data_IF_725630104544
#
_entry.id   IF_725630104544
#
_cell.length_a   1.000
_cell.length_b   1.000
_cell.length_c   1.000
_cell.angle_alpha   90.00
_cell.angle_beta   90.00
_cell.angle_gamma   90.00
#
_symmetry.space_group_name_H-M   'P 1'
#
loop_
_entity.id
_entity.type
_entity.pdbx_description
1 polymer ?
#
# COMPACT_ATOMS: atom_id res chain seq x y z
N UNK A 1 -73.23 -19.40 -31.93
CA UNK A 1 -72.95 -18.33 -30.58
C UNK A 1 -71.73 -17.70 -30.51
N UNK A 2 -72.41 -16.47 -30.62
CA UNK A 2 -71.63 -14.74 -30.76
C UNK A 2 -72.35 -13.59 -30.22
N UNK A 3 -71.20 -12.89 -29.74
CA UNK A 3 -71.34 -11.32 -29.65
C UNK A 3 -72.19 -11.17 -28.39
N UNK A 4 -70.72 -10.47 -27.23
CA UNK A 4 -70.48 -9.02 -26.87
C UNK A 4 -71.57 -8.79 -25.95
N UNK A 5 -70.52 -8.65 -24.57
CA UNK A 5 -69.99 -7.59 -23.66
C UNK A 5 -70.64 -6.47 -23.53
N UNK A 6 -71.13 -5.68 -22.64
CA UNK A 6 -70.79 -4.51 -21.76
C UNK A 6 -71.09 -4.47 -20.45
N UNK A 7 -70.37 -4.11 -19.67
CA UNK A 7 -70.12 -3.05 -18.58
C UNK A 7 -70.63 -2.74 -17.39
N UNK A 8 -69.86 -3.08 -16.38
CA UNK A 8 -70.01 -2.10 -15.21
C UNK A 8 -68.95 -1.74 -14.40
N UNK A 9 -68.67 -0.50 -13.97
CA UNK A 9 -67.94 -0.07 -12.84
C UNK A 9 -67.86 -0.58 -11.53
N UNK A 10 -66.88 -0.85 -11.19
CA UNK A 10 -66.41 -0.47 -9.80
C UNK A 10 -64.90 0.27 -9.33
N UNK A 11 -65.06 1.42 -8.80
CA UNK A 11 -63.98 1.94 -8.27
C UNK A 11 -63.67 0.62 -6.95
N UNK A 12 -62.16 1.65 -7.18
CA UNK A 12 -61.06 0.84 -5.86
C UNK A 12 -60.15 1.71 -5.80
N UNK A 13 -60.41 2.31 -4.24
CA UNK A 13 -58.92 2.96 -4.05
C UNK A 13 -57.94 2.35 -2.85
N UNK A 14 -57.09 2.39 -3.85
CA UNK A 14 -55.61 1.87 -2.52
C UNK A 14 -54.67 2.62 -2.55
N UNK A 15 -54.52 3.73 -1.37
CA UNK A 15 -53.21 3.99 -0.97
C UNK A 15 -52.30 4.11 -1.74
N UNK A 16 -51.48 5.20 -1.46
CA UNK A 16 -50.02 5.71 -1.78
C UNK A 16 -49.03 5.22 -0.35
N UNK A 17 -48.56 4.41 -1.00
CA UNK A 17 -47.48 4.47 0.29
C UNK A 17 -46.35 4.93 -0.07
N UNK A 18 -46.13 6.13 0.49
CA UNK A 18 -44.63 6.94 0.43
C UNK A 18 -43.69 6.30 0.82
N UNK A 19 -42.76 5.68 -0.05
CA UNK A 19 -41.01 5.01 -0.17
C UNK A 19 -40.40 6.09 0.26
N UNK A 20 -40.11 6.54 1.90
CA UNK A 20 -39.15 7.09 2.26
C UNK A 20 -37.81 6.81 2.40
N UNK A 21 -37.39 7.18 0.62
CA UNK A 21 -35.87 6.82 0.99
C UNK A 21 -34.88 7.64 1.89
N UNK A 22 -34.74 6.60 2.66
CA UNK A 22 -33.31 7.01 3.70
C UNK A 22 -32.26 6.97 2.45
N UNK A 23 -31.60 8.32 2.13
CA UNK A 23 -30.30 8.76 1.55
C UNK A 23 -29.28 8.50 2.50
N UNK A 24 -28.95 7.09 2.59
CA UNK A 24 -27.67 6.73 3.53
C UNK A 24 -26.81 7.69 2.80
N UNK A 25 -26.39 8.80 3.53
CA UNK A 25 -25.31 9.46 3.06
C UNK A 25 -23.79 9.03 2.76
N UNK A 26 -23.61 7.99 1.53
CA UNK A 26 -22.34 7.49 1.25
C UNK A 26 -21.16 8.68 1.32
N UNK A 27 -20.68 8.40 2.48
CA UNK A 27 -19.34 9.15 2.96
C UNK A 27 -18.23 8.64 1.91
N UNK A 28 -18.23 9.78 1.02
CA UNK A 28 -17.23 9.75 -0.24
C UNK A 28 -15.72 9.66 0.16
N UNK A 29 -15.10 8.44 1.09
CA UNK A 29 -13.98 8.45 1.66
C UNK A 29 -13.48 8.13 0.10
N UNK A 30 -12.70 9.04 -0.28
CA UNK A 30 -11.46 8.62 -1.48
C UNK A 30 -10.74 6.94 -1.13
N UNK A 31 -10.73 6.64 -2.02
CA UNK A 31 -10.50 4.81 -1.67
C UNK A 31 -8.82 5.14 -2.16
N UNK A 32 -7.86 4.92 -1.03
CA UNK A 32 -6.43 4.74 -1.11
C UNK A 32 -6.18 3.71 -2.35
N UNK A 33 -5.15 4.37 -3.04
CA UNK A 33 -4.42 4.01 -4.60
C UNK A 33 -3.26 3.33 -4.12
N UNK A 34 -2.83 2.54 -4.10
CA UNK A 34 -0.99 1.73 -3.89
C UNK A 34 -0.94 1.35 -2.21
N UNK A 35 -0.17 1.37 -1.94
CA UNK A 35 0.05 1.11 -0.05
C UNK A 35 0.06 2.24 0.31
N UNK A 36 -0.65 1.69 2.07
CA UNK A 36 -0.18 2.50 2.74
C UNK A 36 1.04 3.02 3.31
N UNK A 37 0.89 4.45 4.31
CA UNK A 37 1.44 4.72 4.33
C UNK A 37 2.96 3.92 5.13
N UNK A 38 4.36 3.72 4.50
CA UNK A 38 5.11 2.43 4.92
C UNK A 38 6.00 2.74 6.02
N UNK A 39 5.98 4.16 6.52
CA UNK A 39 7.41 4.61 7.55
C UNK A 39 6.50 4.92 8.65
N UNK A 40 7.33 4.90 9.66
CA UNK A 40 6.98 4.69 11.29
C UNK A 40 7.38 6.49 11.95
N UNK A 41 7.79 7.51 10.60
CA UNK A 41 7.79 9.27 11.01
C UNK A 41 7.10 10.09 10.03
N UNK A 42 6.69 10.98 10.49
CA UNK A 42 5.98 12.11 9.84
C UNK A 42 6.57 12.56 8.34
N UNK A 43 5.97 12.42 7.62
CA UNK A 43 6.25 12.58 6.11
C UNK A 43 7.26 14.27 5.93
N UNK A 44 6.65 15.36 6.98
CA UNK A 44 7.09 16.35 6.98
C UNK A 44 8.37 16.38 8.06
N UNK A 45 8.26 16.10 8.94
CA UNK A 45 9.09 16.51 9.70
C UNK A 45 10.45 15.34 10.34
N UNK A 46 10.24 14.24 10.09
CA UNK A 46 10.86 13.05 10.07
C UNK A 46 10.91 12.66 11.61
N UNK A 47 9.60 12.87 12.81
CA UNK A 47 9.59 12.66 13.72
C UNK A 47 8.76 11.31 13.47
N UNK A 48 8.68 10.50 15.34
CA UNK A 48 7.84 9.91 15.42
C UNK A 48 6.35 10.26 15.23
N UNK A 49 5.33 9.13 14.35
CA UNK A 49 3.86 9.28 14.06
C UNK A 49 3.37 9.40 15.05
N UNK A 50 3.75 8.76 16.38
CA UNK A 50 3.18 9.19 17.58
C UNK A 50 1.70 7.78 17.56
N UNK A 51 0.68 7.39 18.65
CA UNK A 51 -0.33 6.46 18.61
C UNK A 51 -1.39 7.08 17.78
N UNK A 52 -1.82 8.03 17.22
CA UNK A 52 -2.82 8.73 16.14
C UNK A 52 -2.82 9.49 15.49
N UNK A 53 -1.74 8.94 14.54
CA UNK A 53 -1.36 9.87 13.01
C UNK A 53 -2.70 10.28 12.66
N UNK A 54 -2.36 11.68 11.84
CA UNK A 54 -3.17 12.05 11.11
C UNK A 54 -3.04 11.43 9.62
N UNK A 55 -4.48 10.85 9.57
CA UNK A 55 -3.94 9.84 8.06
C UNK A 55 -4.48 10.57 6.82
N UNK A 56 -4.27 11.00 6.00
CA UNK A 56 -4.99 11.43 5.01
C UNK A 56 -4.69 10.62 3.11
N UNK A 57 -5.74 10.68 2.65
CA UNK A 57 -5.87 10.45 1.17
C UNK A 57 -5.43 11.46 -0.10
N UNK A 58 -4.60 11.29 -0.36
CA UNK A 58 -4.42 12.88 -1.44
C UNK A 58 -5.34 12.86 -2.33
N UNK A 59 -6.23 13.81 -2.70
CA UNK A 59 -7.01 14.13 -4.05
C UNK A 59 -6.38 15.27 -4.22
N UNK A 60 -7.48 15.35 -5.60
CA UNK A 60 -7.23 16.51 -6.61
C UNK A 60 -5.70 17.35 -6.18
N UNK A 61 -4.69 16.72 -6.59
CA UNK A 61 -3.25 17.08 -6.79
C UNK A 61 -2.79 17.36 -7.93
N UNK A 62 -2.17 18.52 -8.16
CA UNK A 62 -0.90 18.67 -9.44
C UNK A 62 -0.67 18.17 -9.82
N UNK A 63 -0.27 16.69 -9.56
CA UNK A 63 0.21 15.68 -10.34
C UNK A 63 -0.83 14.42 -9.86
N UNK A 64 -1.54 13.90 -11.21
CA UNK A 64 -2.33 12.57 -11.21
C UNK A 64 -1.61 11.38 -10.56
N UNK A 65 -0.68 11.03 -10.74
CA UNK A 65 0.20 10.02 -9.51
C UNK A 65 0.17 9.98 -8.33
N UNK A 66 -0.34 11.67 -7.69
CA UNK A 66 -0.21 11.18 -6.36
C UNK A 66 -1.94 11.49 -5.63
N UNK A 67 -2.55 11.11 -6.49
CA UNK A 67 -3.93 10.85 -6.12
C UNK A 67 -4.24 9.45 -5.58
N UNK A 68 -4.96 9.57 -4.32
CA UNK A 68 -5.28 8.17 -3.88
C UNK A 68 -3.90 8.01 -3.11
N UNK A 69 -2.70 8.54 -2.99
CA UNK A 69 -1.63 7.86 -2.27
C UNK A 69 -2.08 8.52 -0.44
N UNK A 70 -1.32 7.45 -0.01
CA UNK A 70 -2.03 7.58 1.65
C UNK A 70 -0.59 8.41 2.24
N UNK A 71 -0.53 9.13 3.54
CA UNK A 71 0.44 10.28 3.42
C UNK A 71 -0.30 10.34 5.31
N UNK A 72 1.05 10.23 6.12
CA UNK A 72 0.67 10.35 7.19
C UNK A 72 1.22 11.15 8.11
N UNK A 73 1.03 12.16 9.27
CA UNK A 73 1.29 12.90 9.94
C UNK A 73 1.37 12.83 11.36
N UNK A 74 2.59 13.58 12.40
CA UNK A 74 2.02 13.48 13.72
C UNK A 74 1.11 14.30 14.12
N UNK A 75 0.73 14.95 13.61
CA UNK A 75 0.05 16.66 13.72
C UNK A 75 -0.74 16.73 12.72
N UNK A 76 -1.88 17.60 12.59
CA UNK A 76 -2.75 18.43 11.93
C UNK A 76 -1.72 19.69 11.40
N UNK A 77 -0.78 20.22 12.33
CA UNK A 77 0.45 21.32 11.70
C UNK A 77 0.94 20.62 10.37
N UNK A 78 1.48 19.96 10.61
CA UNK A 78 1.96 18.78 9.61
C UNK A 78 1.29 18.66 8.26
N UNK A 79 -0.01 18.11 8.71
CA UNK A 79 -0.80 18.62 7.26
C UNK A 79 -0.78 19.43 6.65
N UNK A 80 -1.16 20.91 7.15
CA UNK A 80 -1.20 22.19 7.01
C UNK A 80 0.38 22.54 5.95
N UNK A 81 0.96 22.03 6.38
CA UNK A 81 2.62 22.32 5.91
C UNK A 81 2.34 21.57 4.60
N UNK A 82 2.50 20.23 4.94
CA UNK A 82 2.37 19.20 3.60
C UNK A 82 1.63 20.00 2.35
N UNK A 83 0.30 20.32 2.61
CA UNK A 83 -0.50 20.91 1.31
C UNK A 83 -0.79 22.00 1.10
N UNK A 84 0.81 23.10 1.68
CA UNK A 84 0.80 24.45 1.35
C UNK A 84 2.00 24.09 0.06
N UNK A 85 2.44 23.10 -0.27
CA UNK A 85 3.12 22.10 -1.44
C UNK A 85 3.31 21.23 -1.24
N UNK A 86 2.28 20.20 -2.04
CA UNK A 86 2.71 18.97 -2.07
C UNK A 86 3.28 18.66 -2.64
N UNK A 87 3.40 18.97 -3.94
CA UNK A 87 4.96 18.47 -5.35
C UNK A 87 5.88 18.60 -4.42
N UNK A 88 6.08 19.30 -3.95
CA UNK A 88 7.61 19.22 -3.17
C UNK A 88 7.52 18.65 -2.27
N UNK A 89 6.61 18.51 -0.75
CA UNK A 89 6.19 17.51 0.22
C UNK A 89 6.13 16.30 -0.54
N UNK A 90 5.54 15.70 -1.19
CA UNK A 90 6.21 14.45 -2.06
C UNK A 90 7.03 14.07 -2.15
N UNK A 91 7.99 15.08 -3.09
CA UNK A 91 9.29 14.67 -3.51
C UNK A 91 10.39 14.50 -2.20
N UNK A 92 10.02 14.85 -0.76
CA UNK A 92 10.97 14.86 0.34
C UNK A 92 9.98 13.25 0.73
N UNK A 93 9.14 13.53 0.73
CA UNK A 93 8.62 11.61 1.09
C UNK A 93 8.49 10.85 0.24
N UNK A 94 8.80 10.89 -1.28
CA UNK A 94 9.50 9.96 -1.80
C UNK A 94 11.22 9.85 -1.65
N UNK A 95 12.28 10.66 -0.93
CA UNK A 95 13.73 10.63 -0.58
C UNK A 95 13.52 9.73 0.34
N UNK A 96 12.46 10.05 1.50
CA UNK A 96 12.48 8.67 2.85
C UNK A 96 12.46 7.46 2.67
N UNK A 97 11.02 7.52 1.66
CA UNK A 97 10.73 6.14 0.98
C UNK A 97 11.48 5.81 0.14
N UNK A 98 12.53 5.83 -0.91
CA UNK A 98 13.88 5.18 -1.17
C UNK A 98 14.39 5.02 -1.02
N UNK A 99 15.12 5.87 0.74
CA UNK A 99 16.14 5.59 1.48
C UNK A 99 15.60 4.37 2.65
N UNK A 100 14.61 4.09 2.96
CA UNK A 100 13.69 3.10 3.44
C UNK A 100 13.92 1.58 2.82
N UNK A 101 13.70 1.86 1.41
CA UNK A 101 13.02 0.67 1.21
C UNK A 101 14.15 0.28 -0.35
N UNK A 102 15.19 1.02 -0.79
CA UNK A 102 16.48 0.42 -1.28
C UNK A 102 17.03 -0.11 -0.59
N UNK A 103 17.18 -0.27 0.50
CA UNK A 103 18.25 -1.53 1.40
C UNK A 103 17.63 -2.63 1.62
N UNK A 104 16.47 -3.17 1.38
CA UNK A 104 15.78 -4.59 0.77
C UNK A 104 15.27 -4.37 -0.57
N UNK A 105 15.61 -3.81 -1.01
CA UNK A 105 14.96 -4.00 -3.05
C UNK A 105 16.05 -5.16 -3.50
N UNK A 106 15.15 -5.80 -4.53
CA UNK A 106 15.65 -7.44 -4.88
C UNK A 106 17.26 -6.63 -5.62
N UNK A 107 18.25 -7.43 -5.46
CA UNK A 107 18.91 -7.73 -7.11
C UNK A 107 18.79 -8.09 -8.25
N UNK A 108 19.30 -7.77 -9.55
CA UNK A 108 18.99 -8.62 -10.19
C UNK A 108 18.74 -7.27 -11.65
N UNK A 109 17.70 -7.72 -12.31
CA UNK A 109 17.56 -6.88 -13.76
C UNK A 109 16.48 -6.15 -13.72
N UNK A 110 16.43 -4.86 -14.69
CA UNK A 110 15.22 -3.88 -14.30
C UNK A 110 14.05 -4.60 -14.71
N UNK A 111 13.17 -4.08 -14.14
CA UNK A 111 11.64 -4.81 -13.31
C UNK A 111 10.76 -4.57 -15.20
N UNK A 112 11.71 -3.99 -15.88
CA UNK A 112 10.65 -3.78 -17.41
C UNK A 112 11.55 -4.18 -18.74
N UNK A 113 12.71 -4.12 -18.58
CA UNK A 113 13.69 -4.86 -19.34
C UNK A 113 14.64 -5.95 -18.89
N UNK A 114 14.28 -7.25 -18.72
CA UNK A 114 14.66 -7.94 -18.00
C UNK A 114 16.15 -8.42 -18.24
N UNK A 115 16.56 -8.28 -19.52
CA UNK A 115 18.05 -8.45 -19.96
C UNK A 115 18.74 -7.22 -19.33
N UNK A 116 18.13 -6.26 -19.13
CA UNK A 116 19.21 -5.06 -18.42
C UNK A 116 19.74 -5.05 -17.00
N UNK A 117 20.90 -5.42 -16.61
CA UNK A 117 21.38 -5.96 -15.32
C UNK A 117 21.09 -4.18 -14.86
N UNK A 118 21.29 -4.50 -13.59
CA UNK A 118 20.71 -3.03 -12.50
C UNK A 118 22.16 -2.93 -11.28
N UNK A 119 22.43 -1.95 -10.88
CA UNK A 119 23.41 -1.89 -9.89
C UNK A 119 22.77 -2.23 -8.49
N UNK A 120 23.88 -2.86 -7.68
CA UNK A 120 23.56 -3.37 -6.64
C UNK A 120 22.67 -2.08 -5.80
N UNK A 121 21.65 -2.73 -5.18
CA UNK A 121 20.57 -1.12 -4.70
C UNK A 121 21.65 -1.12 -3.51
N UNK A 122 22.34 -1.48 -2.92
CA UNK A 122 23.11 -1.46 -1.75
C UNK A 122 24.65 -0.95 -1.85
N UNK A 123 24.85 -0.93 -3.08
CA UNK A 123 26.36 -0.36 -4.12
C UNK A 123 26.53 0.93 -3.83
N UNK A 124 27.86 1.64 -4.08
CA UNK A 124 28.14 2.81 -4.20
C UNK A 124 27.28 3.38 -5.60
N UNK A 125 26.99 2.40 -6.76
CA UNK A 125 26.64 2.67 -7.81
C UNK A 125 25.03 2.61 -7.99
N UNK A 126 24.54 2.80 -6.61
CA UNK A 126 23.03 2.28 -6.63
C UNK A 126 21.75 3.42 -7.32
N UNK A 127 22.17 4.88 -7.25
CA UNK A 127 22.51 6.05 -7.83
C UNK A 127 22.05 6.02 -9.11
N UNK A 128 22.51 5.48 -9.87
CA UNK A 128 23.11 5.30 -11.71
C UNK A 128 21.53 4.81 -11.70
N UNK A 129 20.60 4.23 -11.20
CA UNK A 129 19.39 3.28 -11.82
C UNK A 129 18.58 4.65 -11.46
N UNK A 130 17.09 4.26 -11.97
CA UNK A 130 15.89 5.41 -12.10
C UNK A 130 15.02 4.64 -10.64
N UNK A 131 15.26 5.35 -9.42
CA UNK A 131 14.02 4.94 -8.24
C UNK A 131 12.95 6.23 -8.91
N UNK A 132 11.60 5.57 -8.86
CA UNK A 132 10.80 5.92 -9.14
C UNK A 132 9.67 4.94 -7.59
N UNK A 133 9.15 6.27 -6.67
CA UNK A 133 7.64 6.04 -5.84
C UNK A 133 6.51 5.75 -6.27
N UNK A 134 5.80 4.92 -6.56
CA UNK A 134 4.45 5.01 -6.89
C UNK A 134 3.64 4.24 -5.82
N UNK A 135 2.42 4.86 -5.55
CA UNK A 135 1.62 4.47 -4.48
C UNK A 135 2.95 4.09 -2.98
N UNK A 136 3.43 4.74 -2.55
CA UNK A 136 4.45 4.28 -1.49
C UNK A 136 5.53 3.20 -1.86
N UNK A 137 5.60 2.92 -2.97
CA UNK A 137 6.20 1.30 -2.94
C UNK A 137 7.16 2.03 -4.15
N UNK A 138 8.86 1.72 -3.58
CA UNK A 138 9.78 2.21 -4.95
C UNK A 138 10.08 1.19 -5.77
N UNK A 139 10.34 1.71 -6.79
CA UNK A 139 10.45 0.84 -7.77
C UNK A 139 11.72 1.35 -8.40
N UNK A 140 12.50 0.36 -9.10
CA UNK A 140 14.01 0.72 -9.65
C UNK A 140 13.96 0.20 -11.42
N UNK A 141 14.58 1.03 -12.34
CA UNK A 141 14.65 0.85 -13.48
C UNK A 141 15.54 1.65 -14.15
N UNK A 142 15.91 1.27 -15.19
CA UNK A 142 16.81 1.42 -16.12
C UNK A 142 16.89 2.63 -17.02
N UNK A 143 15.98 2.99 -17.21
CA UNK A 143 15.47 4.15 -18.35
C UNK A 143 13.76 5.00 -17.87
N UNK A 144 14.56 6.02 -18.25
CA UNK A 144 12.85 7.35 -18.54
C UNK A 144 11.65 7.12 -19.02
N UNK A 145 11.61 5.33 -20.26
CA UNK A 145 11.04 5.04 -21.29
C UNK A 145 10.57 3.66 -20.14
N UNK A 146 10.86 2.66 -19.12
CA UNK A 146 10.98 2.07 -18.45
C UNK A 146 9.70 2.46 -17.30
N UNK A 147 9.81 3.91 -16.56
CA UNK A 147 9.61 4.54 -15.88
C UNK A 147 7.89 4.55 -16.35
N UNK A 148 7.62 4.75 -17.63
CA UNK A 148 6.58 5.72 -18.35
C UNK A 148 5.53 4.23 -18.56
N UNK A 149 5.96 3.22 -18.83
CA UNK A 149 5.79 1.78 -19.17
C UNK A 149 4.81 1.35 -17.82
N UNK A 150 5.84 1.89 -16.56
CA UNK A 150 5.49 1.21 -15.21
C UNK A 150 4.65 1.89 -14.89
N UNK A 151 4.16 3.12 -15.08
CA UNK A 151 3.44 4.33 -14.75
C UNK A 151 1.51 3.72 -15.76
N UNK A 152 2.14 3.32 -16.98
CA UNK A 152 0.74 2.63 -17.66
C UNK A 152 -0.07 1.28 -17.39
N UNK A 153 0.66 0.78 -16.53
CA UNK A 153 0.32 -0.60 -16.10
C UNK A 153 1.04 -0.95 -14.17
N UNK A 154 0.60 -0.41 -13.60
CA UNK A 154 1.47 -0.63 -12.18
C UNK A 154 1.47 -2.36 -11.71
N UNK A 155 0.11 -2.43 -11.70
CA UNK A 155 -0.41 -3.71 -11.24
C UNK A 155 0.71 -5.17 -12.18
N UNK A 156 0.34 -5.30 -13.00
CA UNK A 156 1.90 -6.33 -13.86
C UNK A 156 3.21 -5.77 -13.10
N UNK A 157 3.39 -4.88 -12.84
CA UNK A 157 4.98 -4.86 -12.30
C UNK A 157 4.97 -5.04 -11.08
N UNK A 158 4.03 -4.49 -9.97
CA UNK A 158 3.52 -5.06 -8.90
C UNK A 158 4.03 -6.31 -8.51
N UNK A 159 3.14 -7.32 -9.09
CA UNK A 159 3.22 -8.72 -9.15
C UNK A 159 4.47 -9.22 -9.53
N UNK A 160 5.30 -9.06 -10.69
CA UNK A 160 6.41 -9.25 -10.60
C UNK A 160 7.60 -8.93 -9.41
N UNK A 161 7.33 -7.91 -9.15
CA UNK A 161 8.22 -7.27 -7.83
C UNK A 161 8.01 -8.20 -6.92
N UNK A 162 6.47 -8.27 -6.46
CA UNK A 162 6.43 -9.09 -5.41
C UNK A 162 6.72 -10.62 -5.37
N UNK A 163 6.83 -11.04 -6.66
CA UNK A 163 7.50 -12.62 -6.87
C UNK A 163 9.12 -12.27 -6.47
N UNK A 164 9.92 -11.35 -7.15
CA UNK A 164 11.60 -11.60 -7.08
C UNK A 164 11.72 -11.23 -5.74
N UNK A 165 10.83 -10.26 -4.82
CA UNK A 165 11.17 -10.03 -3.37
C UNK A 165 10.72 -11.47 -2.32
N UNK A 166 9.66 -12.15 -2.87
CA UNK A 166 9.41 -13.66 -2.31
C UNK A 166 10.55 -14.10 -2.40
N UNK A 167 10.81 -14.27 -3.56
CA UNK A 167 12.01 -15.46 -3.87
C UNK A 167 13.55 -15.02 -3.20
N UNK A 168 13.20 -13.33 -3.25
CA UNK A 168 14.84 -13.10 -2.39
C UNK A 168 15.06 -13.40 -0.80
N UNK A 169 13.75 -13.04 0.07
CA UNK A 169 13.50 -12.82 1.63
C UNK A 169 13.37 -13.99 1.61
N UNK A 170 12.77 -14.89 1.07
CA UNK A 170 12.52 -15.96 2.20
C UNK A 170 13.26 -17.37 2.70
N UNK A 171 14.42 -16.94 1.93
CA UNK A 171 15.46 -17.79 2.14
C UNK A 171 16.10 -17.04 3.74
N UNK A 172 15.94 -15.85 3.97
CA UNK A 172 16.57 -15.40 4.95
C UNK A 172 15.45 -14.96 5.84
N UNK A 173 14.18 -14.97 6.00
CA UNK A 173 13.08 -14.61 6.75
C UNK A 173 13.28 -14.61 8.49
N UNK A 174 13.49 -13.61 8.99
CA UNK A 174 13.67 -13.66 10.32
C UNK A 174 12.80 -14.48 11.04
N UNK A 175 11.35 -14.47 11.08
CA UNK A 175 10.67 -14.85 12.10
C UNK A 175 10.02 -15.88 11.97
N UNK A 176 9.55 -17.24 12.56
CA UNK A 176 8.90 -18.57 12.53
C UNK A 176 7.32 -18.07 12.91
N UNK A 177 6.97 -17.20 13.90
CA UNK A 177 5.76 -16.31 14.24
C UNK A 177 4.99 -15.49 13.31
N UNK A 178 3.91 -15.43 13.43
CA UNK A 178 2.85 -14.73 12.48
C UNK A 178 3.54 -12.84 13.39
N UNK A 179 3.71 -12.15 12.14
CA UNK A 179 4.46 -10.66 12.67
C UNK A 179 3.19 -10.38 13.57
N UNK A 180 1.89 -10.39 13.52
CA UNK A 180 0.26 -9.75 14.12
C UNK A 180 0.40 -10.27 15.30
N UNK A 181 -0.37 -12.20 15.55
CA UNK A 181 -0.60 -12.48 16.69
C UNK A 181 0.79 -13.25 17.63
N UNK A 182 2.00 -13.23 17.12
CA UNK A 182 2.94 -13.97 17.80
C UNK A 182 2.64 -15.75 17.85
N UNK A 183 2.02 -16.05 16.93
CA UNK A 183 1.62 -17.51 16.85
C UNK A 183 2.56 -17.96 15.79
N UNK A 184 2.84 -19.24 16.21
CA UNK A 184 3.55 -19.72 14.82
C UNK A 184 2.82 -20.17 13.61
N UNK A 185 2.63 -19.81 12.21
CA UNK A 185 2.13 -20.06 11.01
C UNK A 185 2.38 -21.31 10.18
N UNK A 186 3.06 -21.69 10.99
CA UNK A 186 3.02 -22.87 10.41
C UNK A 186 4.27 -23.33 8.76
N UNK A 187 4.36 -24.30 8.18
CA UNK A 187 4.80 -24.73 6.91
C UNK A 187 3.86 -23.45 5.76
N UNK A 188 3.34 -23.66 6.06
CA UNK A 188 2.55 -22.41 4.88
C UNK A 188 2.01 -21.08 5.16
N UNK A 189 3.06 -20.46 5.44
CA UNK A 189 2.51 -18.84 5.95
C UNK A 189 1.59 -18.46 5.26
N UNK A 190 0.90 -16.94 5.09
CA UNK A 190 0.30 -16.46 4.22
C UNK A 190 1.55 -15.44 3.74
N UNK A 191 2.15 -15.08 2.80
CA UNK A 191 2.92 -14.18 2.36
C UNK A 191 2.11 -12.89 1.71
N UNK A 192 2.39 -11.61 2.20
CA UNK A 192 2.41 -10.77 1.66
C UNK A 192 3.36 -9.56 1.28
N UNK A 193 3.64 -8.71 0.63
CA UNK A 193 4.53 -7.79 0.33
C UNK A 193 4.16 -6.12 0.88
N UNK A 194 4.61 -5.45 1.56
CA UNK A 194 4.57 -4.34 1.61
C UNK A 194 5.95 -3.45 1.67
N UNK A 195 6.03 -2.04 1.46
CA UNK A 195 7.47 -1.56 1.58
C UNK A 195 8.16 -2.42 1.08
N UNK A 196 8.02 -2.92 -0.16
CA UNK A 196 9.35 -4.25 -0.57
C UNK A 196 9.59 -4.80 0.84
N UNK A 197 9.02 -5.72 1.42
CA UNK A 197 9.53 -6.60 2.36
C UNK A 197 8.40 -7.31 2.58
N UNK A 198 8.80 -8.49 2.30
CA UNK A 198 7.75 -9.91 2.76
C UNK A 198 7.55 -9.83 4.37
N UNK A 199 6.32 -10.21 4.67
CA UNK A 199 5.74 -10.56 5.77
C UNK A 199 4.69 -11.59 5.94
N UNK A 200 5.08 -12.50 6.76
CA UNK A 200 4.27 -14.11 6.71
C UNK A 200 3.78 -13.62 7.97
N UNK A 201 2.36 -14.50 7.83
CA UNK A 201 1.42 -14.49 8.99
C UNK A 201 0.28 -15.97 8.79
N UNK A 202 0.28 -16.03 9.94
CA UNK A 202 -0.75 -17.37 10.18
C UNK A 202 -2.10 -17.88 9.39
N UNK A 203 -2.67 -16.26 9.64
CA UNK A 203 -4.01 -16.27 8.21
C UNK A 203 -3.85 -15.23 7.47
N UNK A 204 -5.20 -15.33 6.73
CA UNK A 204 -4.94 -14.07 5.77
C UNK A 204 -6.10 -13.24 6.15
N UNK A 205 -6.71 -12.81 7.82
CA UNK A 205 -7.23 -11.65 8.04
C UNK A 205 -5.69 -11.09 8.54
N UNK A 206 -4.75 -11.28 8.82
CA UNK A 206 -3.41 -10.84 9.76
C UNK A 206 -2.66 -10.44 8.34
N UNK A 207 -2.91 -11.23 7.24
CA UNK A 207 -2.20 -10.65 5.93
C UNK A 207 -3.17 -9.13 5.51
N UNK A 208 -4.59 -9.44 5.35
CA UNK A 208 -5.20 -8.03 5.16
C UNK A 208 -4.78 -6.73 6.57
N UNK A 209 -4.99 -7.04 7.43
CA UNK A 209 -4.66 -6.22 8.56
C UNK A 209 -3.01 -5.82 8.11
N UNK A 210 -1.92 -6.32 7.49
CA UNK A 210 -0.20 -5.95 7.41
C UNK A 210 -0.93 -5.04 6.46
N UNK A 211 -1.10 -4.74 5.38
CA UNK A 211 -2.11 -4.47 3.67
C UNK A 211 -2.13 -3.22 4.40
N UNK A 212 -3.32 -3.07 5.51
CA UNK A 212 -3.79 -2.01 5.77
C UNK A 212 -3.14 -0.74 7.04
N UNK A 213 -2.30 -1.59 7.41
CA UNK A 213 -1.65 -1.00 8.56
C UNK A 213 -0.36 -1.73 8.67
N UNK A 214 0.92 -1.18 7.73
CA UNK A 214 1.91 -2.18 7.72
C UNK A 214 3.14 -1.57 8.76
N UNK A 215 2.73 -0.66 9.09
CA UNK A 215 3.80 0.23 10.40
C UNK A 215 4.20 -0.72 11.49
N UNK A 216 3.33 -1.92 12.24
CA UNK A 216 3.89 -2.52 13.58
C UNK A 216 4.90 -3.79 12.82
N UNK A 217 4.31 -4.48 11.58
CA UNK A 217 4.79 -5.46 11.28
C UNK A 217 6.16 -4.94 10.32
N UNK A 218 6.19 -3.90 9.53
CA UNK A 218 7.54 -3.37 9.58
C UNK A 218 8.62 -3.21 10.72
N UNK A 219 7.90 -2.20 11.70
CA UNK A 219 8.33 -2.16 12.69
C UNK A 219 9.42 -3.30 13.17
N UNK A 220 8.45 -4.43 13.27
CA UNK A 220 9.07 -5.98 14.01
C UNK A 220 10.20 -6.41 13.02
N UNK A 221 9.82 -6.54 11.80
CA UNK A 221 10.91 -6.77 11.06
C UNK A 221 12.40 -6.21 10.38
N UNK A 222 12.25 -4.92 10.98
CA UNK A 222 13.39 -3.91 11.46
C UNK A 222 13.97 -4.22 12.55
N UNK A 223 13.36 -4.15 13.86
CA UNK A 223 14.20 -4.95 14.75
C UNK A 223 14.80 -6.10 14.63
N UNK A 224 14.50 -7.22 13.83
CA UNK A 224 14.88 -8.39 14.05
C UNK A 224 16.46 -8.46 13.64
N UNK A 225 16.49 -7.61 12.52
CA UNK A 225 17.77 -7.73 11.32
C UNK A 225 18.53 -7.02 12.13
N UNK A 226 18.20 -5.99 13.68
CA UNK A 226 19.26 -5.25 14.36
C UNK A 226 19.57 -6.31 15.45
N UNK A 227 18.85 -7.24 15.62
CA UNK A 227 19.05 -7.82 16.81
C UNK A 227 18.46 -9.41 16.76
N UNK A 228 19.75 -10.53 16.19
CA UNK A 228 19.11 -11.98 15.63
C UNK A 228 18.75 -13.25 16.89
N UNK A 229 18.95 -12.26 17.94
CA UNK A 229 18.49 -13.36 18.82
C UNK A 229 17.25 -13.26 19.46
N UNK A 230 16.35 -12.95 19.21
CA UNK A 230 15.15 -12.44 19.56
C UNK A 230 13.68 -13.98 19.80
N UNK A 231 13.92 -14.83 18.52
CA UNK A 231 12.97 -16.13 18.12
C UNK A 231 13.59 -17.66 18.70
N UNK A 232 14.45 -17.16 19.11
CA UNK A 232 15.17 -18.87 19.53
C UNK A 232 14.78 -19.61 21.04
N UNK A 233 14.24 -18.67 22.04
CA UNK A 233 13.83 -19.02 22.91
C UNK A 233 12.51 -19.04 24.18
N UNK A 234 11.45 -19.15 23.01
CA UNK A 234 9.81 -19.80 23.34
C UNK A 234 9.65 -21.39 22.72
N UNK A 235 10.54 -22.08 23.28
CA UNK A 235 10.06 -23.58 22.96
C UNK A 235 8.72 -23.94 23.76
#
# INVERSE_FOLDING_TARGET
>A
MRKNLTTTLSALLLSVLGVTSTTTASQNTTERVGEAYPLSVCSVTGNPLGENPVVVVLKDMPREDLNGREVRFCCGGCKTKFESDPVASNSKLDEMIIADQLTVYPTGSCLVMEDEPMADPRGPEAGRDKNVVIGNRLYRLCCKSCIRRLRKNPSAYQTALDDRIKKQQSASYPLKVCVITGRPYGESPFEVVVANRLVRTCCGGCAAGVKKNPELALGKLKATKTNPTLDADKS
#
